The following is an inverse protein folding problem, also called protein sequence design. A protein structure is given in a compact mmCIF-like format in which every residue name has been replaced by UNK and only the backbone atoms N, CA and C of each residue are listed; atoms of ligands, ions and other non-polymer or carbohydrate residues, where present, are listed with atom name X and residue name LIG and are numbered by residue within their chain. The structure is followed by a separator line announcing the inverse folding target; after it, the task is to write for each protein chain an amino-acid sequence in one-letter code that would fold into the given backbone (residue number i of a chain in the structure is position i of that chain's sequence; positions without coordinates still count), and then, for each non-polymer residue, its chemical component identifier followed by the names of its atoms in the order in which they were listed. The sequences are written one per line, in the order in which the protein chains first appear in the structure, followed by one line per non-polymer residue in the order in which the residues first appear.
data_IF_885887959444
#
_entry.id   IF_885887959444
#
_cell.length_a   1.000
_cell.length_b   1.000
_cell.length_c   1.000
_cell.angle_alpha   90.00
_cell.angle_beta   90.00
_cell.angle_gamma   90.00
#
_symmetry.space_group_name_H-M   'P 1'
#
loop_
_entity.id
_entity.type
_entity.pdbx_description
1 polymer ?
#
# COMPACT_ATOMS: atom_id res chain seq x y z
N UNK A 1 4.71 0.62 -2.78
CA UNK A 1 4.77 -0.80 -2.72
C UNK A 1 3.66 -1.28 -3.22
N UNK A 2 3.00 -0.65 -2.07
CA UNK A 2 1.27 -1.23 -2.33
C UNK A 2 0.80 -1.19 -4.43
N UNK A 3 1.19 0.10 -4.63
CA UNK A 3 0.88 -0.18 -6.25
C UNK A 3 1.60 -1.00 -7.33
N UNK A 4 2.50 -1.95 -6.73
CA UNK A 4 3.86 -2.61 -7.71
C UNK A 4 3.39 -4.06 -7.32
N UNK A 5 2.99 -5.07 -8.17
CA UNK A 5 3.04 -6.31 -8.44
C UNK A 5 4.68 -7.09 -8.06
N UNK A 6 5.06 -7.64 -7.81
CA UNK A 6 6.52 -8.38 -7.45
C UNK A 6 6.53 -9.18 -8.89
N UNK A 7 7.24 -9.17 -9.25
CA UNK A 7 8.07 -9.70 -10.64
C UNK A 7 7.08 -9.57 -11.77
N UNK A 8 6.62 -8.60 -12.06
CA UNK A 8 5.95 -7.92 -13.21
C UNK A 8 5.78 -7.08 -13.40
N UNK A 9 5.82 -6.55 -14.78
CA UNK A 9 5.57 -4.94 -14.93
C UNK A 9 4.04 -4.65 -15.66
N UNK A 10 3.71 -3.51 -15.41
CA UNK A 10 2.59 -2.96 -16.29
C UNK A 10 2.40 -3.77 -17.73
N UNK A 11 3.02 -3.70 -18.15
CA UNK A 11 3.13 -4.48 -19.49
C UNK A 11 3.93 -6.08 -19.77
N UNK A 12 3.67 -7.09 -20.30
CA UNK A 12 4.68 -7.85 -20.23
C UNK A 12 5.54 -7.56 -21.38
N UNK A 13 6.59 -8.39 -21.42
CA UNK A 13 8.03 -8.46 -21.63
C UNK A 13 7.69 -8.64 -23.66
N UNK A 14 6.81 -9.54 -23.67
CA UNK A 14 6.64 -10.16 -25.25
C UNK A 14 5.98 -8.85 -26.06
N UNK A 15 5.27 -8.16 -25.22
CA UNK A 15 4.69 -7.03 -25.79
C UNK A 15 4.83 -5.66 -26.34
N UNK A 16 6.11 -5.73 -25.81
CA UNK A 16 7.02 -4.43 -26.41
C UNK A 16 7.86 -4.67 -27.66
N UNK A 17 7.68 -5.59 -28.07
CA UNK A 17 8.08 -5.71 -29.51
C UNK A 17 6.57 -5.35 -30.49
N UNK A 18 5.47 -5.95 -30.31
CA UNK A 18 4.65 -4.93 -30.83
C UNK A 18 4.40 -3.97 -30.71
N UNK A 19 4.38 -3.40 -29.52
CA UNK A 19 4.38 -1.94 -28.94
C UNK A 19 5.08 -1.24 -29.77
N UNK A 20 6.46 -1.50 -29.84
CA UNK A 20 6.96 -0.65 -30.77
C UNK A 20 7.15 -0.42 -32.11
N UNK A 21 6.59 -1.48 -32.89
CA UNK A 21 5.79 -1.69 -34.04
C UNK A 21 5.02 -0.63 -34.50
N UNK A 22 3.87 -1.38 -33.37
CA UNK A 22 2.64 0.01 -33.17
C UNK A 22 2.96 1.46 -33.08
N UNK A 23 4.01 1.65 -32.53
CA UNK A 23 4.39 3.22 -32.59
C UNK A 23 5.00 3.71 -33.40
N UNK A 24 6.01 2.82 -34.35
CA UNK A 24 6.18 3.17 -35.72
C UNK A 24 5.43 3.55 -36.69
N UNK A 25 4.20 2.52 -36.87
CA UNK A 25 3.34 2.07 -37.71
C UNK A 25 2.56 3.61 -37.02
N UNK A 26 1.89 3.76 -36.01
CA UNK A 26 1.82 5.16 -36.02
C UNK A 26 2.04 6.64 -36.01
N UNK A 27 3.37 6.94 -36.22
CA UNK A 27 4.47 7.86 -36.53
C UNK A 27 4.52 7.97 -38.36
N UNK A 28 4.28 6.57 -38.73
CA UNK A 28 4.90 6.38 -40.27
C UNK A 28 3.20 6.94 -41.19
N UNK A 29 1.92 6.56 -40.81
CA UNK A 29 1.11 6.22 -41.16
C UNK A 29 0.08 7.64 -40.55
N UNK A 30 0.71 8.79 -40.18
CA UNK A 30 -0.28 9.86 -39.27
C UNK A 30 -0.98 10.73 -40.54
N UNK A 31 -0.93 10.40 -41.58
CA UNK A 31 -1.37 11.03 -42.64
C UNK A 31 -2.80 10.52 -42.34
N UNK A 32 -3.00 9.40 -42.42
CA UNK A 32 -4.68 8.81 -42.04
C UNK A 32 -4.97 9.15 -40.99
N UNK A 33 -6.40 9.70 -41.29
CA UNK A 33 -7.49 10.31 -40.28
C UNK A 33 -7.74 9.19 -38.91
N UNK A 34 -7.52 7.46 -39.07
CA UNK A 34 -7.08 7.39 -38.19
C UNK A 34 -6.21 6.68 -37.45
N UNK A 35 -5.25 6.63 -37.69
CA UNK A 35 -3.87 7.24 -37.35
C UNK A 35 -3.44 7.83 -36.19
N UNK A 36 -3.94 9.46 -37.02
CA UNK A 36 -4.29 10.58 -36.38
C UNK A 36 -4.85 10.89 -35.53
N UNK A 37 -6.31 10.07 -34.78
CA UNK A 37 -6.84 10.03 -34.27
C UNK A 37 -6.51 9.34 -32.90
N UNK A 38 -5.97 8.04 -33.35
CA UNK A 38 -5.20 7.23 -31.91
C UNK A 38 -3.92 7.77 -31.08
N UNK A 39 -3.08 8.57 -32.10
CA UNK A 39 -2.08 9.43 -31.68
C UNK A 39 -2.57 10.48 -30.82
N UNK A 40 -3.37 11.25 -31.01
CA UNK A 40 -4.19 12.53 -30.39
C UNK A 40 -4.58 11.53 -28.91
N UNK A 41 -5.31 10.36 -28.88
CA UNK A 41 -6.03 9.63 -27.78
C UNK A 41 -4.57 9.04 -27.34
N UNK A 42 -3.70 8.59 -27.67
CA UNK A 42 -2.34 8.30 -26.89
C UNK A 42 -1.94 9.55 -26.31
N UNK A 43 -1.53 10.23 -26.51
CA UNK A 43 -0.97 11.64 -25.85
C UNK A 43 -2.05 12.24 -24.79
N UNK A 44 -3.33 12.84 -25.26
CA UNK A 44 -4.49 13.29 -24.67
C UNK A 44 -4.57 12.04 -23.10
N UNK A 45 -4.70 10.97 -23.41
CA UNK A 45 -4.63 10.00 -22.27
C UNK A 45 -3.76 9.92 -21.18
N UNK A 46 -2.74 10.82 -21.62
CA UNK A 46 -1.33 10.51 -20.27
C UNK A 46 -1.61 12.29 -19.29
N UNK A 47 -2.63 13.02 -19.80
CA UNK A 47 -2.58 14.76 -19.23
C UNK A 47 -3.24 14.47 -17.82
N UNK A 48 -4.18 13.44 -17.52
CA UNK A 48 -4.66 13.59 -15.96
C UNK A 48 -3.72 12.74 -14.99
N UNK A 49 -3.07 11.84 -15.84
CA UNK A 49 -1.76 11.13 -15.07
C UNK A 49 -0.44 12.25 -14.65
N UNK A 50 -0.40 12.79 -15.59
CA UNK A 50 0.75 14.13 -15.71
C UNK A 50 0.59 15.33 -14.80
N UNK A 51 -0.91 15.76 -14.71
CA UNK A 51 -1.22 16.53 -13.85
C UNK A 51 -1.72 16.06 -12.32
N UNK A 52 -0.94 14.73 -12.00
CA UNK A 52 -1.67 14.16 -10.53
C UNK A 52 -0.78 14.64 -9.63
N UNK A 53 0.28 15.26 -10.01
CA UNK A 53 1.67 15.60 -8.84
C UNK A 53 2.57 14.60 -8.57
N UNK A 54 2.83 14.36 -7.29
CA UNK A 54 4.05 14.21 -6.82
C UNK A 54 4.18 12.66 -7.02
N UNK A 55 2.79 11.82 -7.46
CA UNK A 55 3.22 10.05 -7.75
C UNK A 55 1.93 10.21 -8.61
N UNK A 56 2.75 9.57 -10.23
CA UNK A 56 1.69 8.97 -11.35
C UNK A 56 1.09 7.95 -10.50
N UNK A 57 -0.36 8.46 -10.30
CA UNK A 57 -1.47 6.88 -9.63
C UNK A 57 -1.51 6.04 -11.09
N UNK A 58 -1.35 5.34 -11.17
CA UNK A 58 -1.53 4.20 -12.43
C UNK A 58 -3.02 4.14 -12.61
N UNK A 59 -3.86 4.59 -11.09
CA UNK A 59 -5.12 4.80 -11.71
C UNK A 59 -5.83 5.95 -12.29
N UNK A 60 -4.79 7.05 -12.32
CA UNK A 60 -5.14 8.34 -13.05
C UNK A 60 -4.73 8.09 -14.64
N UNK A 61 -3.66 7.19 -14.98
CA UNK A 61 -3.39 6.48 -16.19
C UNK A 61 -4.00 5.42 -16.91
N UNK A 62 -5.22 5.03 -15.89
CA UNK A 62 -6.20 3.78 -16.74
C UNK A 62 -6.49 4.34 -17.99
N UNK A 63 -6.69 6.16 -18.43
CA UNK A 63 -7.39 6.10 -19.61
C UNK A 63 -6.15 6.09 -20.95
N UNK A 64 -5.31 5.65 -20.48
CA UNK A 64 -4.13 5.55 -21.25
C UNK A 64 -4.04 3.66 -21.75
N UNK A 65 -4.83 2.91 -20.93
CA UNK A 65 -4.45 1.24 -21.53
C UNK A 65 -5.41 1.26 -22.79
N UNK A 66 -6.28 2.34 -22.79
CA UNK A 66 -7.11 2.07 -24.09
C UNK A 66 -6.21 2.35 -25.84
N UNK A 67 -5.68 3.25 -25.87
CA UNK A 67 -5.19 3.53 -26.64
C UNK A 67 -3.38 3.17 -27.06
N UNK A 68 -2.84 2.37 -25.61
CA UNK A 68 -1.96 1.36 -25.30
C UNK A 68 -2.39 -0.08 -26.12
N UNK A 69 -3.43 -0.42 -25.53
CA UNK A 69 -3.85 -1.57 -26.56
C UNK A 69 -4.69 -1.89 -28.07
N UNK A 70 -4.81 -0.39 -28.42
CA UNK A 70 -4.48 -0.56 -30.09
C UNK A 70 -3.33 -0.33 -30.36
N UNK A 71 -2.69 0.55 -29.97
CA UNK A 71 -1.42 0.78 -30.73
C UNK A 71 -0.34 -1.07 -31.01
N UNK A 72 -0.92 -1.61 -29.65
CA UNK A 72 0.22 -3.01 -29.48
C UNK A 72 -0.76 -3.83 -30.67
N UNK A 73 -2.06 -3.62 -31.11
CA UNK A 73 -3.00 -4.57 -31.74
C UNK A 73 -2.55 -4.31 -33.07
N UNK A 74 -2.05 -2.94 -33.29
CA UNK A 74 -1.36 -2.69 -34.96
C UNK A 74 -0.25 -2.99 -34.92
N UNK A 75 0.83 -3.31 -34.30
CA UNK A 75 1.80 -3.75 -34.46
C UNK A 75 1.79 -5.14 -34.26
N UNK A 76 1.11 -6.15 -33.51
CA UNK A 76 0.57 -7.68 -33.60
C UNK A 76 -0.01 -7.61 -35.00
N UNK A 77 -1.02 -6.66 -35.60
CA UNK A 77 -1.73 -7.04 -36.99
C UNK A 77 -0.52 -7.15 -37.98
N UNK A 78 0.48 -6.38 -37.87
CA UNK A 78 1.31 -6.37 -38.75
C UNK A 78 2.45 -7.53 -38.67
N UNK A 79 2.88 -8.16 -37.45
CA UNK A 79 3.69 -9.03 -37.41
C UNK A 79 2.44 -10.09 -38.31
N UNK A 80 1.76 -10.40 -37.58
CA UNK A 80 0.72 -11.41 -38.02
C UNK A 80 0.21 -11.51 -39.88
N UNK A 81 0.71 -10.44 -40.96
CA UNK A 81 0.32 -10.52 -42.10
C UNK A 81 1.68 -11.03 -42.18
N UNK A 82 3.09 -10.46 -42.05
CA UNK A 82 3.89 -10.99 -42.46
C UNK A 82 4.94 -12.25 -41.91
N UNK A 83 4.79 -13.06 -41.06
CA UNK A 83 4.45 -14.31 -40.33
C UNK A 83 2.95 -15.40 -40.61
N UNK A 84 3.66 -16.36 -41.05
CA UNK A 84 2.59 -17.62 -41.25
C UNK A 84 1.94 -17.75 -39.61
N UNK A 85 0.40 -17.27 -40.20
CA UNK A 85 -0.87 -16.81 -39.39
C UNK A 85 -0.23 -18.22 -38.11
N UNK A 86 -0.39 -19.24 -38.61
CA UNK A 86 -0.21 -20.83 -37.80
C UNK A 86 0.47 -20.30 -36.46
N UNK A 87 2.01 -20.47 -37.21
CA UNK A 87 3.19 -20.02 -35.93
C UNK A 87 2.99 -18.67 -35.24
N UNK A 88 2.41 -18.08 -36.10
CA UNK A 88 2.23 -16.59 -35.35
C UNK A 88 0.80 -16.76 -34.28
N UNK A 89 -0.22 -17.69 -34.01
CA UNK A 89 -1.04 -17.74 -33.11
C UNK A 89 -0.65 -18.65 -32.35
N UNK A 90 0.23 -19.76 -32.47
CA UNK A 90 0.53 -20.68 -31.62
C UNK A 90 1.64 -19.87 -30.18
N UNK A 91 2.88 -19.11 -31.20
CA UNK A 91 3.59 -18.41 -30.41
C UNK A 91 2.67 -17.63 -29.78
N UNK A 92 1.91 -16.95 -30.10
CA UNK A 92 1.05 -15.54 -28.84
C UNK A 92 0.21 -16.54 -28.14
N UNK A 93 -0.07 -17.50 -27.99
CA UNK A 93 -0.96 -18.70 -27.36
C UNK A 93 -0.11 -18.98 -26.18
N UNK A 94 1.16 -19.55 -26.78
CA UNK A 94 2.33 -19.51 -25.78
C UNK A 94 2.98 -19.03 -24.94
N UNK A 95 2.91 -17.47 -25.45
CA UNK A 95 3.50 -16.47 -24.53
C UNK A 95 2.57 -15.78 -24.17
N UNK A 96 1.03 -15.97 -24.08
CA UNK A 96 -0.16 -15.50 -23.26
C UNK A 96 -0.35 -16.50 -22.08
N UNK A 97 -0.27 -18.17 -22.62
CA UNK A 97 0.15 -18.80 -21.29
C UNK A 97 1.07 -18.72 -20.34
N UNK A 98 2.03 -18.24 -20.79
CA UNK A 98 3.03 -18.05 -19.89
C UNK A 98 2.88 -16.65 -19.17
N UNK A 99 2.78 -15.60 -19.91
CA UNK A 99 1.96 -14.47 -19.05
C UNK A 99 1.37 -14.57 -18.04
N UNK A 100 0.07 -15.39 -18.45
CA UNK A 100 -1.00 -16.20 -17.09
C UNK A 100 -0.34 -17.20 -15.96
N UNK A 101 0.48 -17.35 -16.34
CA UNK A 101 1.46 -18.59 -14.92
C UNK A 101 2.11 -17.50 -14.55
N UNK A 102 2.69 -16.58 -15.06
CA UNK A 102 3.53 -15.39 -14.31
C UNK A 102 3.14 -14.58 -13.89
N UNK A 103 1.56 -14.24 -14.19
CA UNK A 103 0.37 -13.57 -13.35
C UNK A 103 0.09 -14.18 -12.34
N UNK A 104 -0.57 -15.57 -12.64
CA UNK A 104 -1.03 -16.27 -11.15
C UNK A 104 0.29 -16.47 -10.17
N UNK A 105 1.32 -16.73 -10.21
CA UNK A 105 2.57 -16.46 -9.08
C UNK A 105 2.71 -15.31 -8.71
N UNK A 106 2.90 -14.44 -9.45
CA UNK A 106 3.13 -12.63 -8.65
C UNK A 106 1.86 -12.61 -8.13
N UNK A 107 0.99 -12.45 -8.58
CA UNK A 107 -0.46 -12.51 -7.93
C UNK A 107 -0.91 -12.44 -6.95
N UNK A 108 -0.96 -14.55 -7.01
CA UNK A 108 -1.49 -15.11 -6.18
C UNK A 108 -0.72 -16.01 -4.79
N UNK A 109 0.76 -15.82 -5.37
CA UNK A 109 1.60 -16.50 -4.26
C UNK A 109 2.40 -15.09 -3.79
N UNK A 110 3.35 -14.53 -4.73
CA UNK A 110 4.24 -13.27 -4.32
C UNK A 110 3.57 -12.38 -3.79
N UNK A 111 2.30 -11.33 -4.12
CA UNK A 111 1.88 -10.57 -3.69
C UNK A 111 1.59 -10.56 -2.02
N UNK A 112 0.39 -11.73 -1.68
CA UNK A 112 -0.01 -11.81 -0.60
C UNK A 112 1.30 -11.89 0.91
N UNK A 113 2.33 -12.18 -0.15
CA UNK A 113 3.90 -12.61 0.79
C UNK A 113 4.63 -11.54 1.09
N UNK A 114 5.02 -10.55 -0.12
CA UNK A 114 5.81 -9.97 -0.24
C UNK A 114 4.94 -8.01 0.17
N UNK A 115 4.16 -8.64 -0.02
CA UNK A 115 3.38 -7.11 0.19
C UNK A 115 2.48 -6.83 0.93
N UNK A 116 2.35 -8.09 1.91
CA UNK A 116 1.23 -7.89 3.09
C UNK A 116 1.56 -6.87 3.93
N UNK A 117 3.05 -6.37 4.38
CA UNK A 117 3.33 -5.67 5.08
C UNK A 117 2.99 -3.87 4.94
N UNK A 118 2.72 -3.91 3.88
CA UNK A 118 2.91 -2.66 2.62
C UNK A 118 1.30 -2.58 2.58
N UNK A 119 0.33 -3.34 3.05
CA UNK A 119 -1.22 -3.29 2.95
C UNK A 119 -1.57 -3.29 4.38
N UNK A 120 -0.87 -3.06 5.45
CA UNK A 120 -1.07 -2.85 6.80
C UNK A 120 -1.69 -3.92 7.38
N UNK A 121 -0.74 -5.42 7.01
CA UNK A 121 -0.85 -6.43 7.72
C UNK A 121 -0.50 -6.68 9.31
N UNK A 122 -1.04 -7.34 10.10
CA UNK A 122 -1.02 -7.44 11.31
C UNK A 122 -2.04 -6.69 12.24
N UNK A 123 -2.81 -5.45 11.71
CA UNK A 123 -3.83 -4.54 12.75
C UNK A 123 -4.80 -5.77 13.17
N UNK A 124 -4.81 -6.30 12.49
CA UNK A 124 -6.07 -7.42 12.79
C UNK A 124 -5.54 -8.09 13.79
N UNK A 125 -4.98 -8.72 14.19
CA UNK A 125 -3.75 -9.60 14.99
C UNK A 125 -3.78 -8.72 16.03
N UNK A 126 -2.77 -7.33 16.11
CA UNK A 126 -2.88 -6.57 17.08
C UNK A 126 -4.15 -6.16 17.91
N UNK A 127 -5.59 -5.78 16.84
CA UNK A 127 -6.69 -6.01 17.44
C UNK A 127 -7.00 -6.88 18.15
N UNK A 128 -6.50 -8.04 18.09
CA UNK A 128 -7.58 -9.43 18.99
C UNK A 128 -6.17 -9.61 20.07
N UNK A 129 -5.03 -8.97 19.56
CA UNK A 129 -4.32 -9.15 21.19
C UNK A 129 -4.90 -7.87 22.63
N UNK A 130 -5.57 -6.93 21.91
CA UNK A 130 -5.93 -6.18 22.43
C UNK A 130 -7.29 -6.26 23.26
N UNK A 131 -8.23 -7.00 22.53
CA UNK A 131 -9.52 -7.82 22.89
C UNK A 131 -9.58 -8.74 23.76
N UNK A 132 -7.96 -9.36 23.50
CA UNK A 132 -7.40 -10.08 24.84
C UNK A 132 -6.89 -9.46 25.99
N UNK A 133 -6.63 -8.14 26.64
CA UNK A 133 -6.21 -7.59 27.26
C UNK A 133 -7.04 -6.59 27.52
N UNK A 134 -8.55 -6.10 28.07
CA UNK A 134 -9.24 -5.28 28.11
C UNK A 134 -8.80 -4.33 29.30
N UNK A 135 -8.22 -4.50 29.96
CA UNK A 135 -7.88 -3.53 31.48
C UNK A 135 -6.63 -3.03 30.78
N UNK A 136 -5.63 -3.37 29.89
CA UNK A 136 -4.43 -2.44 29.73
C UNK A 136 -4.96 -1.36 28.74
N UNK A 137 -4.04 -0.36 29.18
CA UNK A 137 -4.06 0.98 28.26
C UNK A 137 -2.74 0.87 26.95
N UNK A 138 -3.30 1.00 25.81
CA UNK A 138 -2.01 0.66 24.65
C UNK A 138 -2.41 2.11 24.04
N UNK A 139 -0.69 2.20 23.88
CA UNK A 139 -0.16 3.26 22.65
C UNK A 139 0.49 2.34 21.26
N UNK A 140 -0.25 2.86 20.31
CA UNK A 140 0.03 2.45 19.11
C UNK A 140 0.66 3.43 17.83
N UNK A 141 2.38 3.29 17.77
CA UNK A 141 3.07 4.00 17.04
C UNK A 141 1.97 4.38 15.46
N UNK A 142 2.25 5.56 15.07
CA UNK A 142 1.24 5.74 13.94
C UNK A 142 2.75 6.62 12.93
N UNK A 143 3.48 7.11 13.62
CA UNK A 143 4.76 7.81 13.13
C UNK A 143 4.57 7.52 11.33
N UNK A 144 4.87 6.77 11.09
CA UNK A 144 4.71 6.42 9.12
C UNK A 144 3.50 6.13 8.65
N UNK A 145 2.73 5.79 9.27
CA UNK A 145 0.74 6.10 8.96
C UNK A 145 0.12 6.53 9.42
N UNK A 146 -0.47 8.23 9.62
CA UNK A 146 -1.48 8.32 10.81
C UNK A 146 -2.87 8.09 10.41
N UNK A 147 -2.72 7.56 9.25
CA UNK A 147 -4.51 7.39 8.62
C UNK A 147 -4.43 5.59 9.08
N UNK A 148 -3.77 5.05 9.52
CA UNK A 148 -4.00 3.33 10.36
C UNK A 148 -4.62 3.28 11.23
N UNK A 149 -5.01 4.11 11.99
CA UNK A 149 -6.11 3.95 13.26
C UNK A 149 -7.31 3.92 12.80
N UNK A 150 -7.63 3.67 11.30
CA UNK A 150 -9.05 3.28 10.85
C UNK A 150 -9.01 1.57 10.91
N UNK A 151 -7.63 1.14 10.66
CA UNK A 151 -7.62 -0.21 10.64
C UNK A 151 -8.30 -0.91 11.94
N UNK A 152 -7.73 -0.41 13.57
CA UNK A 152 -7.92 -0.67 14.65
C UNK A 152 -9.27 -0.14 14.92
N UNK A 153 -9.97 0.69 14.81
CA UNK A 153 -11.60 0.99 14.57
C UNK A 153 -12.62 -0.13 13.69
N UNK A 154 -11.93 -0.29 12.75
CA UNK A 154 -12.78 -1.51 11.60
C UNK A 154 -12.54 -2.88 12.51
N UNK A 155 -11.31 -3.56 12.77
CA UNK A 155 -11.12 -4.93 13.54
C UNK A 155 -11.27 -4.72 15.12
N UNK A 156 -12.11 -3.57 15.87
CA UNK A 156 -12.23 -3.75 16.70
C UNK A 156 -13.83 -3.53 16.85
N UNK A 157 -13.95 -3.60 15.47
CA UNK A 157 -15.59 -3.28 15.18
C UNK A 157 -16.50 -2.10 16.25
N UNK A 158 -15.38 -0.92 16.38
CA UNK A 158 -15.65 0.64 17.26
C UNK A 158 -16.81 1.39 17.07
N UNK A 159 -17.90 1.18 17.58
CA UNK A 159 -19.19 1.84 16.76
C UNK A 159 -18.83 3.38 16.22
N UNK A 160 -19.35 3.54 14.78
CA UNK A 160 -18.89 4.93 14.57
C UNK A 160 -19.89 6.10 15.30
N UNK A 161 -20.96 5.30 15.55
CA UNK A 161 -21.57 6.75 16.03
C UNK A 161 -21.13 7.04 17.84
N UNK A 162 -20.49 6.55 18.42
CA UNK A 162 -19.67 6.54 19.36
C UNK A 162 -18.39 7.33 18.86
N UNK A 163 -17.32 6.93 17.95
CA UNK A 163 -16.15 7.86 17.58
C UNK A 163 -16.00 9.00 17.32
N UNK A 164 -17.37 9.21 16.23
CA UNK A 164 -17.82 10.32 15.61
C UNK A 164 -18.05 11.12 16.61
N UNK A 165 -18.66 11.29 18.00
CA UNK A 165 -18.71 12.15 19.00
C UNK A 165 -17.55 12.09 19.68
N UNK A 166 -16.12 11.67 20.01
CA UNK A 166 -14.85 11.59 20.45
C UNK A 166 -13.59 12.59 19.23
N UNK A 167 -14.57 12.35 18.09
CA UNK A 167 -13.58 12.99 16.85
C UNK A 167 -13.56 14.60 17.43
N UNK A 168 -12.70 15.53 17.21
CA UNK A 168 -12.51 16.97 16.96
C UNK A 168 -13.49 17.61 15.92
N UNK A 169 -14.10 18.77 17.19
CA UNK A 169 -15.13 19.42 16.14
C UNK A 169 -14.85 19.75 14.76
N UNK A 170 -13.73 20.14 14.69
CA UNK A 170 -12.65 20.97 13.41
C UNK A 170 -13.28 20.53 12.37
N UNK A 171 -13.09 18.61 12.58
CA UNK A 171 -13.45 18.07 11.32
C UNK A 171 -14.62 17.95 10.72
N UNK A 172 -15.72 18.34 11.53
CA UNK A 172 -17.31 18.05 11.22
C UNK A 172 -17.23 19.49 10.21
N UNK A 173 -16.67 20.83 10.82
CA UNK A 173 -17.16 22.22 10.72
C UNK A 173 -16.27 22.05 9.34
N UNK A 174 -15.34 21.92 9.22
CA UNK A 174 -14.19 22.41 8.09
C UNK A 174 -13.65 21.41 7.25
N UNK A 175 -13.71 20.72 7.16
CA UNK A 175 -13.65 18.91 6.64
C UNK A 175 -12.47 19.55 4.87
N UNK A 176 -13.71 20.04 4.12
CA UNK A 176 -12.82 21.00 2.97
C UNK A 176 -12.17 22.12 3.03
N UNK A 177 -11.45 22.58 4.29
CA UNK A 177 -10.46 23.53 4.19
C UNK A 177 -9.57 23.34 4.72
N UNK A 178 -8.81 21.65 4.18
CA UNK A 178 -7.95 21.26 4.15
C UNK A 178 -6.44 21.65 5.58
N UNK A 179 -7.44 21.43 6.79
CA UNK A 179 -7.09 20.74 8.30
C UNK A 179 -5.75 20.60 7.84
N UNK A 180 -4.16 20.62 8.91
CA UNK A 180 -3.34 19.75 9.45
C UNK A 180 -3.41 18.44 9.56
N UNK A 181 -3.41 17.59 9.37
CA UNK A 181 -3.87 15.89 9.04
C UNK A 181 -3.82 15.45 10.88
N UNK A 182 -4.62 14.96 11.96
CA UNK A 182 -4.64 14.50 12.63
C UNK A 182 -3.34 13.66 13.03
N UNK A 183 -2.65 13.99 14.19
CA UNK A 183 -1.27 12.87 14.38
C UNK A 183 -1.41 12.38 15.16
N UNK A 184 -2.73 12.32 16.51
CA UNK A 184 -3.29 11.49 17.06
C UNK A 184 -4.66 10.99 17.20
N UNK A 185 -5.13 10.09 17.38
CA UNK A 185 -6.09 9.90 17.71
C UNK A 185 -6.37 8.73 19.39
N UNK A 186 -7.86 8.76 20.15
CA UNK A 186 -8.28 8.34 20.81
C UNK A 186 -9.26 7.79 20.94
N UNK A 187 -9.53 6.35 21.06
CA UNK A 187 -11.01 5.80 21.73
C UNK A 187 -10.65 5.00 22.50
N UNK A 188 -11.50 4.48 23.43
CA UNK A 188 -11.52 3.28 23.98
C UNK A 188 -10.25 3.34 25.62
N UNK A 189 -9.50 2.68 25.34
CA UNK A 189 -8.23 2.22 26.41
C UNK A 189 -6.76 2.36 24.85
N UNK A 190 -7.27 3.07 23.84
CA UNK A 190 -6.36 2.85 22.63
C UNK A 190 -6.11 4.54 22.87
N UNK A 191 -4.56 4.68 22.57
CA UNK A 191 -4.02 6.25 22.26
C UNK A 191 -3.13 5.98 20.38
N UNK A 192 -3.47 6.30 19.43
CA UNK A 192 -2.64 6.17 18.20
C UNK A 192 -2.20 7.50 18.32
N UNK A 193 -0.58 7.57 18.14
CA UNK A 193 0.24 8.49 18.05
C UNK A 193 2.00 7.76 18.00
N UNK A 194 2.71 8.58 17.63
CA UNK A 194 3.87 8.43 18.10
C UNK A 194 4.31 8.16 19.48
N UNK A 195 5.32 8.04 19.46
CA UNK A 195 6.01 7.62 21.52
C UNK A 195 6.84 8.84 22.15
N UNK A 196 6.15 9.44 23.51
CA UNK A 196 6.55 10.31 24.17
C UNK A 196 7.73 9.57 25.02
N UNK A 197 9.69 9.24 24.22
CA UNK A 197 9.58 8.29 25.44
C UNK A 197 10.16 9.14 26.87
N UNK A 198 9.99 10.35 26.58
CA UNK A 198 10.23 10.98 28.06
C UNK A 198 9.22 10.46 29.12
N UNK A 199 7.54 10.07 28.69
CA UNK A 199 6.78 10.21 29.29
C UNK A 199 6.41 8.47 29.65
N UNK A 200 6.14 7.96 28.02
CA UNK A 200 5.24 6.91 28.31
C UNK A 200 5.44 5.50 28.88
N UNK A 201 7.21 5.79 28.90
CA UNK A 201 7.56 4.36 29.77
C UNK A 201 7.41 4.64 31.28
N UNK A 202 7.13 5.77 32.08
CA UNK A 202 6.84 6.12 33.12
C UNK A 202 4.92 5.98 33.29
N UNK A 203 4.17 5.78 32.48
CA UNK A 203 3.13 5.71 32.62
C UNK A 203 2.57 3.71 32.63
N UNK A 204 1.86 3.11 33.55
CA UNK A 204 1.60 1.33 33.33
C UNK A 204 0.84 1.34 32.02
N UNK A 205 1.29 1.12 30.71
CA UNK A 205 0.28 0.63 29.49
C UNK A 205 1.67 -0.22 28.95
N UNK A 206 1.03 -0.59 27.49
CA UNK A 206 1.49 -1.20 26.28
C UNK A 206 1.72 -0.77 25.56
N UNK A 207 3.10 -0.30 24.68
CA UNK A 207 3.70 0.47 24.09
C UNK A 207 3.76 -0.47 22.61
N UNK A 208 2.76 -0.30 21.33
CA UNK A 208 3.04 -1.48 20.43
C UNK A 208 3.59 -0.70 18.82
N UNK A 209 4.48 -1.28 18.48
CA UNK A 209 5.16 -0.41 17.63
C UNK A 209 5.88 -1.69 16.60
N UNK A 210 6.32 -1.05 15.53
CA UNK A 210 7.37 -2.22 14.87
C UNK A 210 8.81 -2.20 15.24
N UNK A 211 9.90 -2.79 14.72
CA UNK A 211 11.48 -2.92 15.01
C UNK A 211 11.84 -1.53 15.25
N UNK A 212 11.23 -0.64 14.05
CA UNK A 212 12.01 0.68 13.73
C UNK A 212 10.99 1.33 14.88
N UNK A 213 10.47 1.51 15.06
CA UNK A 213 9.65 2.47 16.64
C UNK A 213 10.29 1.79 17.44
N UNK A 214 10.31 0.71 18.10
CA UNK A 214 11.06 0.27 19.43
C UNK A 214 12.00 -0.87 18.93
N UNK A 215 13.29 -0.11 18.96
CA UNK A 215 14.60 -1.51 18.83
C UNK A 215 14.84 -1.83 20.89
N UNK A 216 15.61 -2.97 20.11
CA UNK A 216 16.32 -3.75 21.47
C UNK A 216 17.01 -2.75 22.01
N UNK A 217 18.04 -1.88 21.75
CA UNK A 217 18.65 -1.26 22.32
C UNK A 217 17.74 0.14 23.37
N UNK A 218 16.24 0.69 22.81
CA UNK A 218 15.47 1.22 23.10
C UNK A 218 14.37 0.25 24.24
N UNK A 219 14.57 -0.63 24.34
CA UNK A 219 13.41 -1.65 25.10
C UNK A 219 14.16 -1.30 26.13
N UNK A 220 15.70 -2.04 26.44
CA UNK A 220 16.55 -2.17 26.81
C UNK A 220 16.65 -0.89 28.04
N UNK A 221 17.06 0.17 27.35
CA UNK A 221 17.01 1.47 28.07
C UNK A 221 15.79 1.75 28.55
N UNK A 222 14.65 1.70 28.53
CA UNK A 222 13.64 1.89 28.93
C UNK A 222 12.57 0.58 29.98
N UNK A 223 13.59 -0.04 29.77
CA UNK A 223 12.67 -0.99 30.97
C UNK A 223 12.11 -1.83 30.66
N UNK A 224 11.78 -2.66 29.04
CA UNK A 224 10.72 -2.18 29.09
C UNK A 224 10.29 -3.79 28.85
N UNK A 225 9.26 -5.13 29.03
CA UNK A 225 8.96 -6.30 29.07
C UNK A 225 8.44 -6.67 27.88
N UNK A 226 8.97 -7.71 26.79
CA UNK A 226 8.27 -7.89 25.92
C UNK A 226 6.57 -8.32 25.81
N UNK A 227 5.86 -8.11 25.39
CA UNK A 227 4.02 -8.58 25.83
C UNK A 227 3.69 -9.45 24.58
N UNK A 228 4.24 -8.55 23.58
CA UNK A 228 3.86 -9.27 21.93
C UNK A 228 4.87 -9.63 21.05
N UNK A 229 4.65 -10.16 20.14
CA UNK A 229 5.17 -10.53 19.07
C UNK A 229 4.86 -10.90 17.79
N UNK A 230 4.65 -10.09 16.55
CA UNK A 230 3.81 -10.79 15.95
C UNK A 230 4.87 -10.68 14.48
N UNK A 231 5.13 -11.95 13.97
CA UNK A 231 6.01 -11.92 12.62
C UNK A 231 4.96 -12.41 11.08
N UNK A 232 5.32 -11.88 10.12
CA UNK A 232 5.14 -12.02 8.87
C UNK A 232 5.08 -13.81 8.12
N UNK A 233 4.70 -14.19 7.36
CA UNK A 233 5.33 -15.49 6.30
C UNK A 233 6.42 -15.60 6.41
N UNK A 234 7.62 -14.74 6.53
CA UNK A 234 8.71 -14.89 6.10
C UNK A 234 9.50 -14.80 7.36
N UNK A 235 8.93 -15.00 8.96
CA UNK A 235 9.72 -14.68 9.81
C UNK A 235 10.06 -13.55 10.30
N UNK A 236 9.90 -12.58 9.73
CA UNK A 236 10.07 -11.18 9.74
C UNK A 236 9.26 -10.59 11.08
N UNK A 237 9.94 -9.86 12.14
CA UNK A 237 8.74 -8.88 12.98
C UNK A 237 7.88 -7.65 12.23
N UNK A 238 7.00 -7.58 12.32
CA UNK A 238 5.78 -6.54 12.07
C UNK A 238 6.10 -5.58 12.73
N UNK A 239 5.25 -6.35 14.15
CA UNK A 239 4.85 -5.72 15.38
C UNK A 239 5.39 -6.41 16.49
N UNK A 240 5.63 -5.48 17.50
CA UNK A 240 6.09 -5.79 18.96
C UNK A 240 5.54 -4.41 19.80
N UNK A 241 4.86 -5.97 21.02
CA UNK A 241 4.18 -5.11 22.41
C UNK A 241 4.93 -4.93 23.21
N UNK A 242 5.50 -3.91 23.97
CA UNK A 242 6.39 -4.10 25.43
C UNK A 242 5.36 -3.46 26.30
N UNK A 243 4.89 -3.99 27.61
CA UNK A 243 4.78 -3.91 28.91
C UNK A 243 6.03 -2.92 29.23
N UNK A 244 5.10 -1.78 29.97
CA UNK A 244 6.19 -0.63 30.42
C UNK A 244 5.84 -1.02 32.06
N UNK A 245 7.49 -0.68 32.68
CA UNK A 245 8.06 -0.68 33.89
C UNK A 245 7.76 0.46 34.63
N UNK A 246 7.06 1.56 35.14
CA UNK A 246 6.91 2.44 35.38
C UNK A 246 8.35 2.70 37.11
N UNK A 247 7.92 1.44 37.70
CA UNK A 247 8.71 1.44 39.10
C UNK A 247 10.14 1.37 38.81
N UNK A 248 10.70 0.55 37.98
CA UNK A 248 12.22 0.18 37.14
C UNK A 248 12.56 1.78 36.85
N UNK A 249 11.66 2.54 35.72
CA UNK A 249 12.12 3.21 35.22
C UNK A 249 12.34 4.94 35.56
N UNK A 250 11.40 4.97 36.32
CA UNK A 250 11.27 6.33 37.24
C UNK A 250 10.69 6.23 38.71
N UNK A 251 11.33 5.67 39.36
CA UNK A 251 11.19 6.04 41.31
C UNK A 251 12.52 5.95 41.11
N UNK A 252 13.69 6.93 40.14
CA UNK A 252 15.33 7.32 40.50
C UNK A 252 15.10 8.55 40.04
N UNK A 253 14.06 9.47 39.58
CA UNK A 253 13.86 10.80 39.06
C UNK A 253 13.04 11.75 40.03
N UNK A 254 12.64 11.26 41.54
CA UNK A 254 11.81 11.97 42.17
C UNK A 254 12.57 12.16 43.38
#
# INVERSE_FOLDING_TARGET
MQHTIPGISVMYNFLVIPFLIGIYLLFTSIKKTGYKFVLLLFVTSLIPAVFSGQFISIQRALPFLLPLIIVIGLGLDFIWIKLNWRYALLTFILLSLYSLILLYRSYFVLFPIERATAWNYGYSEVSDFIKRNPNSSFVIDNTRNPRNYILLLYYLNYPPAIYQKEVSPIYKNDYYRSLPPETSYRFSNIEVRAFEWKKDPCVKQILVGDELSISEGQAKEHKLTEAYELKDEQGKVIFKGFETNPELKCRGNI
#
